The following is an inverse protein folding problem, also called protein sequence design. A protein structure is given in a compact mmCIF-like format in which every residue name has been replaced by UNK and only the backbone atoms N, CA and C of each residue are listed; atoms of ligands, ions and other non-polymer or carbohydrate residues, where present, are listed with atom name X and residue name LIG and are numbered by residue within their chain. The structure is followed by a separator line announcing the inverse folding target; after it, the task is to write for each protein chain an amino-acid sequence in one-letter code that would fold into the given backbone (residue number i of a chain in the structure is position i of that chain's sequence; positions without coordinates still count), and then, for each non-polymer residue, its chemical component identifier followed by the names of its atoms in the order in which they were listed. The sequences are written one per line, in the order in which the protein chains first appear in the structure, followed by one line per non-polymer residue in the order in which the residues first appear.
data_IF_134282562160
#
_entry.id   IF_134282562160
#
_cell.length_a   1.000
_cell.length_b   1.000
_cell.length_c   1.000
_cell.angle_alpha   90.00
_cell.angle_beta   90.00
_cell.angle_gamma   90.00
#
_symmetry.space_group_name_H-M   'P 1'
#
loop_
_entity.id
_entity.type
_entity.pdbx_description
1 polymer ?
#
# COMPACT_ATOMS: atom_id res chain seq x y z
N UNK A 1 10.07 10.44 -21.27
CA UNK A 1 10.52 10.83 -20.00
C UNK A 1 11.08 9.93 -19.56
N UNK A 2 12.51 9.97 -18.65
CA UNK A 2 13.93 9.49 -18.51
C UNK A 2 12.76 9.03 -17.04
N UNK A 3 13.07 7.86 -16.68
CA UNK A 3 12.02 7.44 -15.07
C UNK A 3 13.13 6.15 -14.67
N UNK A 4 13.38 6.59 -13.69
CA UNK A 4 14.24 5.49 -12.50
C UNK A 4 13.35 4.53 -11.18
N UNK A 5 13.14 3.39 -11.84
CA UNK A 5 12.45 2.80 -10.50
C UNK A 5 13.17 1.89 -9.50
N UNK A 6 13.11 1.98 -8.51
CA UNK A 6 13.84 1.88 -7.23
C UNK A 6 13.22 0.59 -6.22
N UNK A 7 13.65 -0.18 -6.51
CA UNK A 7 12.92 -1.54 -6.58
C UNK A 7 12.06 -2.53 -7.43
N UNK A 8 12.15 -3.41 -7.78
CA UNK A 8 12.30 -4.06 -9.35
C UNK A 8 10.98 -4.95 -9.06
N UNK A 9 10.05 -5.22 -7.72
CA UNK A 9 9.90 -5.98 -7.19
C UNK A 9 7.69 -5.78 -8.04
N UNK A 10 6.93 -6.80 -7.09
CA UNK A 10 5.38 -6.80 -7.78
C UNK A 10 5.17 -5.44 -8.15
N UNK A 11 5.38 -3.74 -6.97
CA UNK A 11 4.62 -3.02 -7.31
C UNK A 11 5.76 -2.28 -8.37
N UNK A 12 6.86 -1.80 -7.84
CA UNK A 12 7.93 -1.62 -9.74
C UNK A 12 8.22 -1.79 -10.75
N UNK A 13 7.61 -3.58 -10.58
CA UNK A 13 7.92 -4.08 -11.85
C UNK A 13 6.67 -3.99 -12.73
N UNK A 14 5.45 -3.88 -12.14
CA UNK A 14 4.00 -3.60 -12.44
C UNK A 14 3.62 -2.44 -13.25
N UNK A 15 4.36 -1.32 -12.50
CA UNK A 15 4.69 0.28 -12.93
C UNK A 15 5.44 0.33 -14.12
N UNK A 16 6.62 -0.23 -13.60
CA UNK A 16 7.67 -0.02 -14.91
C UNK A 16 6.99 -0.68 -16.86
N UNK A 17 6.52 -1.83 -16.50
CA UNK A 17 5.26 -2.66 -17.21
C UNK A 17 4.39 -1.48 -18.09
N UNK A 18 3.72 -1.00 -16.95
CA UNK A 18 2.55 0.39 -17.68
C UNK A 18 3.12 1.43 -18.04
N UNK A 19 4.25 1.77 -17.60
CA UNK A 19 4.81 3.02 -18.18
C UNK A 19 4.81 3.13 -19.64
N UNK A 20 5.99 1.30 -19.72
CA UNK A 20 6.33 1.18 -21.21
C UNK A 20 5.14 1.28 -21.99
N UNK A 21 4.25 0.19 -21.56
CA UNK A 21 3.00 0.16 -22.82
C UNK A 21 2.57 1.57 -23.11
N UNK A 22 2.13 2.56 -21.74
CA UNK A 22 1.56 3.47 -22.23
C UNK A 22 2.28 4.63 -22.80
N UNK A 23 3.36 4.50 -23.40
CA UNK A 23 4.48 5.48 -24.03
C UNK A 23 4.87 6.85 -22.64
N UNK A 24 4.64 6.54 -21.41
CA UNK A 24 4.82 7.66 -20.37
C UNK A 24 6.23 7.63 -20.15
N UNK A 25 7.06 6.58 -20.20
CA UNK A 25 8.75 6.43 -19.98
C UNK A 25 8.74 5.76 -21.15
N UNK A 26 10.38 6.89 -21.53
CA UNK A 26 11.06 6.63 -22.89
C UNK A 26 11.86 6.17 -22.62
N UNK A 27 12.15 5.34 -21.57
CA UNK A 27 13.70 5.08 -20.73
C UNK A 27 13.55 4.67 -19.58
N UNK A 28 13.54 3.54 -18.92
CA UNK A 28 13.12 3.36 -17.64
C UNK A 28 14.49 2.13 -17.17
N UNK A 29 15.19 2.93 -16.01
CA UNK A 29 16.09 2.59 -15.32
C UNK A 29 15.82 1.81 -14.35
N UNK A 30 16.26 0.28 -13.97
CA UNK A 30 15.81 -0.38 -12.58
C UNK A 30 17.69 -0.02 -11.18
N UNK A 31 16.64 0.48 -10.39
CA UNK A 31 17.31 -0.10 -9.19
C UNK A 31 16.69 -1.11 -8.57
N UNK A 32 17.63 -2.14 -8.43
CA UNK A 32 17.46 -3.38 -7.17
C UNK A 32 19.06 -4.07 -6.30
N UNK A 33 18.05 -3.96 -4.48
CA UNK A 33 19.05 -4.84 -3.76
C UNK A 33 19.82 -5.97 -4.11
N UNK A 34 18.96 -6.82 -4.48
CA UNK A 34 18.99 -8.45 -4.91
C UNK A 34 19.57 -7.96 -6.52
N UNK A 35 20.56 -8.27 -6.85
CA UNK A 35 21.45 -8.71 -7.88
C UNK A 35 20.25 -9.84 -8.89
N UNK A 36 19.89 -10.71 -8.47
CA UNK A 36 19.05 -11.46 -8.79
C UNK A 36 17.43 -11.00 -9.27
N UNK A 37 17.20 -10.43 -9.05
CA UNK A 37 15.40 -9.28 -8.82
C UNK A 37 16.30 -8.44 -9.91
N UNK A 38 17.30 -7.72 -9.99
CA UNK A 38 17.69 -6.81 -11.17
C UNK A 38 17.48 -6.96 -12.23
N UNK A 39 18.84 -8.56 -12.69
CA UNK A 39 18.87 -9.59 -13.65
C UNK A 39 17.64 -10.03 -14.63
N UNK A 40 16.87 -10.72 -13.18
CA UNK A 40 15.29 -11.04 -13.94
C UNK A 40 15.15 -9.86 -14.39
N UNK A 41 14.48 -9.18 -14.01
CA UNK A 41 13.81 -7.59 -13.81
C UNK A 41 14.21 -6.98 -15.57
N UNK A 42 16.18 -7.06 -16.14
CA UNK A 42 16.30 -6.45 -16.86
C UNK A 42 15.74 -7.92 -18.18
N UNK A 43 15.54 -9.24 -17.71
CA UNK A 43 15.71 -10.60 -18.46
C UNK A 43 13.90 -10.60 -19.43
N UNK A 44 13.39 -10.02 -18.39
CA UNK A 44 11.97 -10.23 -18.52
C UNK A 44 11.65 -8.78 -19.34
N UNK A 45 12.29 -7.62 -19.30
CA UNK A 45 11.93 -6.61 -20.04
C UNK A 45 11.13 -5.53 -19.09
N UNK A 46 11.24 -5.43 -17.89
CA UNK A 46 10.85 -4.04 -16.95
C UNK A 46 11.36 -3.20 -17.13
N UNK A 47 12.69 -2.97 -17.49
CA UNK A 47 13.61 -2.10 -17.42
C UNK A 47 14.14 -2.53 -18.94
N UNK A 48 15.07 -1.09 -19.04
CA UNK A 48 15.95 -1.10 -20.01
C UNK A 48 17.44 -1.37 -19.59
N UNK A 49 17.76 -0.71 -18.49
CA UNK A 49 18.93 -1.55 -17.79
C UNK A 49 19.29 -1.33 -16.74
N UNK A 50 19.90 -1.51 -16.13
CA UNK A 50 20.68 -1.86 -14.34
C UNK A 50 21.47 -0.53 -14.04
N UNK A 51 21.62 -0.13 -13.05
CA UNK A 51 22.75 1.15 -12.31
C UNK A 51 22.18 1.09 -11.36
N UNK A 52 24.18 1.44 -10.57
CA UNK A 52 23.68 1.95 -8.89
C UNK A 52 23.12 3.00 -8.94
N UNK A 53 22.47 3.10 -7.40
CA UNK A 53 21.56 4.33 -6.87
C UNK A 53 22.16 5.49 -7.18
N UNK A 54 23.58 5.56 -7.34
CA UNK A 54 23.99 7.36 -7.94
C UNK A 54 23.85 7.62 -8.79
N UNK A 55 23.94 6.98 -10.01
CA UNK A 55 23.90 6.89 -11.66
C UNK A 55 22.39 6.96 -11.97
N UNK A 56 21.76 5.94 -11.88
CA UNK A 56 20.71 5.88 -12.16
C UNK A 56 19.44 7.23 -11.22
N UNK A 57 19.83 7.79 -10.76
CA UNK A 57 18.97 8.92 -10.04
C UNK A 57 19.69 10.37 -10.81
N UNK A 58 21.06 10.49 -11.18
CA UNK A 58 21.58 11.53 -11.87
C UNK A 58 21.12 11.45 -13.59
N UNK A 59 20.42 13.06 -13.50
CA UNK A 59 19.73 13.03 -14.66
C UNK A 59 18.31 12.19 -15.25
N UNK A 60 17.53 11.82 -14.26
CA UNK A 60 16.26 11.43 -14.18
C UNK A 60 15.09 12.21 -14.34
N UNK A 61 14.06 12.38 -14.55
CA UNK A 61 12.86 13.10 -14.92
C UNK A 61 11.88 12.81 -13.98
N UNK A 62 11.93 11.21 -13.13
CA UNK A 62 11.22 10.49 -12.38
C UNK A 62 11.75 10.13 -11.48
N UNK A 63 11.41 9.75 -10.33
CA UNK A 63 11.72 8.85 -9.54
C UNK A 63 10.73 7.96 -8.45
N UNK A 64 10.90 7.00 -8.78
CA UNK A 64 9.59 5.74 -8.21
C UNK A 64 10.26 5.37 -7.23
N UNK A 65 10.16 5.39 -5.80
CA UNK A 65 10.73 4.28 -4.46
C UNK A 65 9.54 3.00 -5.04
N UNK A 66 9.96 2.21 -4.75
CA UNK A 66 8.99 0.47 -4.42
C UNK A 66 9.42 -0.41 -4.06
N UNK A 67 10.37 -0.04 -2.87
CA UNK A 67 10.79 -0.85 -2.12
C UNK A 67 10.13 -1.28 -0.26
N UNK A 68 10.25 -2.05 0.20
CA UNK A 68 9.83 -2.06 1.80
C UNK A 68 10.08 -0.50 2.74
N UNK A 69 9.22 -0.24 3.58
CA UNK A 69 9.36 1.08 3.80
C UNK A 69 10.69 1.38 5.06
N UNK A 70 10.73 0.49 5.69
CA UNK A 70 11.88 0.38 6.33
C UNK A 70 13.45 0.69 5.85
N UNK A 71 13.40 0.33 4.26
CA UNK A 71 14.26 0.76 3.60
C UNK A 71 14.57 1.88 3.32
N UNK A 72 13.22 2.08 2.83
CA UNK A 72 12.94 3.69 1.99
C UNK A 72 13.70 5.02 3.11
N UNK A 73 13.68 4.56 4.64
CA UNK A 73 14.14 5.13 5.55
C UNK A 73 15.25 5.92 5.19
N UNK A 74 16.04 5.12 4.66
CA UNK A 74 17.74 5.24 4.22
C UNK A 74 17.55 5.93 2.62
N UNK A 75 17.00 4.97 1.84
CA UNK A 75 16.89 5.82 0.24
C UNK A 75 16.37 6.78 -0.01
N UNK A 76 15.37 7.01 0.81
CA UNK A 76 14.81 8.34 0.33
C UNK A 76 15.44 9.78 0.36
N UNK A 77 15.93 9.93 1.59
CA UNK A 77 17.27 11.03 1.87
C UNK A 77 18.34 11.28 0.64
N UNK A 78 18.81 10.04 0.51
CA UNK A 78 20.19 9.53 -0.49
C UNK A 78 19.69 10.70 -1.59
N UNK A 79 18.50 9.75 -2.56
CA UNK A 79 17.51 10.22 -3.74
C UNK A 79 17.37 11.91 -3.61
N UNK A 80 17.08 12.26 -2.69
CA UNK A 80 16.58 13.40 -2.57
C UNK A 80 17.78 14.32 -2.48
N UNK A 81 19.68 13.76 -1.80
CA UNK A 81 20.51 14.34 -2.23
C UNK A 81 21.39 14.27 -3.56
N UNK A 82 20.94 13.54 -4.30
CA UNK A 82 21.48 13.56 -5.54
C UNK A 82 20.40 13.90 -6.68
N UNK A 83 19.55 13.80 -6.74
CA UNK A 83 18.96 14.61 -7.18
C UNK A 83 18.87 16.11 -7.92
N UNK A 84 18.56 16.50 -9.55
CA UNK A 84 18.51 17.46 -9.29
C UNK A 84 16.87 18.67 -9.56
N UNK A 85 17.06 19.80 -9.51
CA UNK A 85 16.21 20.40 -9.02
C UNK A 85 14.56 20.64 -9.86
N UNK A 86 14.89 19.64 -11.09
CA UNK A 86 13.64 19.25 -12.18
C UNK A 86 13.68 18.00 -11.79
N UNK A 87 14.09 17.09 -10.89
CA UNK A 87 13.27 15.57 -10.56
C UNK A 87 12.57 15.61 -9.84
N UNK A 88 11.27 14.87 -10.00
CA UNK A 88 10.07 14.35 -9.30
C UNK A 88 10.77 12.88 -8.58
N UNK A 89 10.49 12.87 -7.12
CA UNK A 89 10.45 11.32 -6.74
C UNK A 89 9.05 11.42 -5.99
N UNK A 90 8.75 10.22 -6.16
CA UNK A 90 7.50 9.57 -5.42
C UNK A 90 7.87 8.10 -4.97
N UNK A 91 7.33 7.85 -3.72
CA UNK A 91 7.26 6.31 -3.31
C UNK A 91 5.74 5.80 -3.63
N UNK A 92 6.07 4.72 -3.05
CA UNK A 92 4.65 3.55 -3.20
C UNK A 92 4.45 2.62 -1.47
N UNK A 93 4.86 3.40 -0.52
CA UNK A 93 4.71 2.72 0.78
C UNK A 93 3.26 2.74 1.50
N UNK A 94 3.52 1.74 2.14
CA UNK A 94 1.89 1.44 3.21
C UNK A 94 1.62 2.21 3.90
N UNK A 95 2.83 3.12 4.45
CA UNK A 95 3.20 4.20 5.38
C UNK A 95 3.62 5.57 5.40
N UNK A 96 3.34 6.17 5.57
CA UNK A 96 3.23 7.66 5.25
C UNK A 96 3.77 9.03 6.28
N UNK A 97 3.62 8.61 7.51
CA UNK A 97 4.02 9.64 8.25
C UNK A 97 5.64 9.70 8.64
N UNK A 98 6.04 8.47 9.21
CA UNK A 98 7.23 8.14 9.41
C UNK A 98 8.20 9.22 8.54
N UNK A 99 8.24 8.63 6.80
CA UNK A 99 8.62 8.84 5.66
C UNK A 99 8.56 10.16 5.83
N UNK A 100 7.31 11.42 5.64
CA UNK A 100 7.16 12.42 5.21
C UNK A 100 7.85 13.26 6.71
N UNK A 101 7.91 13.43 7.84
CA UNK A 101 8.40 13.42 8.88
C UNK A 101 9.96 13.67 8.86
N UNK A 102 10.68 12.62 8.22
CA UNK A 102 12.08 12.12 8.10
C UNK A 102 12.63 13.55 7.28
N UNK A 103 11.76 13.96 6.04
CA UNK A 103 12.28 14.29 4.97
C UNK A 103 12.00 15.79 4.73
N UNK A 104 10.84 16.36 6.08
CA UNK A 104 10.37 17.49 6.25
C UNK A 104 10.76 18.70 6.00
N UNK A 105 12.29 19.04 6.34
CA UNK A 105 12.95 19.74 6.50
C UNK A 105 14.06 19.79 5.10
N UNK A 106 14.40 18.78 4.48
CA UNK A 106 14.83 18.27 3.31
C UNK A 106 15.00 19.50 2.55
N UNK A 107 16.04 19.90 1.74
CA UNK A 107 15.93 21.19 1.28
C UNK A 107 15.77 20.93 -0.39
N UNK A 108 14.87 19.51 -0.89
CA UNK A 108 15.01 19.04 -1.94
C UNK A 108 13.20 18.27 -1.90
N UNK A 109 12.34 18.95 -0.06
CA UNK A 109 11.72 18.02 0.02
C UNK A 109 10.24 18.23 -0.67
N UNK A 110 10.40 19.70 -1.83
CA UNK A 110 9.45 20.07 -2.79
C UNK A 110 9.34 19.34 -4.53
N UNK A 111 10.13 18.45 -4.57
CA UNK A 111 10.81 17.59 -5.22
C UNK A 111 9.69 16.33 -5.02
N UNK A 112 9.23 15.88 -3.41
CA UNK A 112 9.11 14.51 -3.08
C UNK A 112 7.49 14.69 -2.88
N UNK A 113 6.75 14.16 -3.75
CA UNK A 113 5.19 13.91 -3.76
C UNK A 113 4.72 12.63 -3.04
N UNK A 114 4.44 12.15 -1.77
CA UNK A 114 3.97 11.00 -1.17
C UNK A 114 2.91 10.16 -1.42
N UNK A 115 3.20 9.01 -2.19
CA UNK A 115 2.06 8.36 -2.96
C UNK A 115 1.65 6.90 -2.34
N UNK A 116 0.73 6.29 -2.08
CA UNK A 116 0.34 5.45 -2.00
C UNK A 116 -0.80 4.54 -2.92
N UNK A 117 -0.06 3.76 -3.94
CA UNK A 117 -1.20 2.62 -4.32
C UNK A 117 -1.92 2.02 -4.01
N UNK A 118 -3.35 2.04 -3.46
CA UNK A 118 -3.93 0.96 -3.05
C UNK A 118 -4.09 -0.24 -3.53
N UNK A 119 -2.92 -1.04 -4.19
CA UNK A 119 -2.65 -2.37 -4.66
C UNK A 119 -1.71 -3.39 -4.21
N UNK A 120 -2.06 -4.71 -4.56
CA UNK A 120 -0.91 -5.57 -3.97
C UNK A 120 -1.53 -6.78 -4.29
N UNK A 121 -0.92 -7.98 -3.64
CA UNK A 121 -0.69 -9.19 -4.14
C UNK A 121 0.03 -9.93 -2.86
N UNK A 122 -0.75 -11.08 -2.81
CA UNK A 122 0.73 -12.09 -1.72
C UNK A 122 2.00 -12.80 -2.69
N UNK A 123 1.86 -12.00 -3.87
CA UNK A 123 3.32 -12.58 -4.50
C UNK A 123 4.46 -11.62 -4.76
N UNK A 124 5.19 -11.79 -4.49
CA UNK A 124 6.87 -10.95 -4.10
C UNK A 124 7.71 -11.33 -5.94
N UNK A 125 8.92 -10.62 -6.13
CA UNK A 125 9.53 -10.00 -7.43
C UNK A 125 9.21 -9.94 -8.70
N UNK A 126 10.03 -9.72 -9.40
CA UNK A 126 9.87 -9.55 -10.74
C UNK A 126 8.91 -10.02 -11.69
N UNK A 127 8.69 -11.31 -11.07
CA UNK A 127 7.92 -12.28 -11.77
C UNK A 127 6.64 -11.90 -11.29
N UNK A 128 6.54 -11.41 -10.39
CA UNK A 128 5.05 -11.40 -9.90
C UNK A 128 4.43 -9.62 -10.60
N UNK A 129 5.12 -9.53 -11.27
CA UNK A 129 5.07 -8.24 -11.93
C UNK A 129 4.03 -8.05 -12.96
N UNK A 130 2.60 -7.38 -12.52
CA UNK A 130 1.23 -7.49 -13.16
C UNK A 130 1.26 -6.14 -14.67
N UNK A 131 0.67 -6.62 -15.27
CA UNK A 131 0.36 -5.48 -16.63
C UNK A 131 -1.46 -4.92 -15.59
N UNK A 132 -1.72 -3.79 -15.55
CA UNK A 132 -2.76 -3.44 -15.48
C UNK A 132 -3.07 -3.44 -13.79
N UNK A 133 -2.30 -4.08 -13.08
CA UNK A 133 -2.48 -4.27 -11.46
C UNK A 133 -2.97 -3.15 -10.64
N UNK A 134 -3.20 -1.62 -11.32
CA UNK A 134 -3.43 -0.39 -10.54
C UNK A 134 -4.88 -0.14 -10.71
N UNK A 135 -4.96 -0.57 -12.40
CA UNK A 135 -6.54 -0.26 -12.82
C UNK A 135 -8.15 -0.35 -12.01
N UNK A 136 -8.54 1.01 -11.78
CA UNK A 136 -9.82 0.97 -11.12
C UNK A 136 -9.31 0.39 -9.70
N UNK A 137 -8.16 0.94 -8.67
CA UNK A 137 -7.93 0.93 -7.76
C UNK A 137 -7.49 2.47 -7.61
N UNK A 138 -7.27 2.91 -6.05
CA UNK A 138 -7.07 4.05 -5.84
C UNK A 138 -5.90 4.37 -5.49
N UNK A 139 -5.25 5.60 -5.39
CA UNK A 139 -3.89 5.96 -5.04
C UNK A 139 -4.55 7.23 -4.19
N UNK A 140 -3.62 7.17 -3.07
CA UNK A 140 -3.44 8.19 -2.29
C UNK A 140 -2.28 9.24 -2.36
N UNK A 141 -2.48 10.79 -2.33
CA UNK A 141 -1.27 11.64 -2.48
C UNK A 141 -1.72 11.94 -1.03
N UNK A 142 -0.15 11.60 -0.58
CA UNK A 142 -0.50 12.73 1.18
C UNK A 142 0.49 14.10 1.04
N UNK A 143 -0.17 14.97 2.00
CA UNK A 143 0.76 16.35 2.14
C UNK A 143 0.65 16.77 0.52
N UNK A 144 0.05 17.23 -0.07
CA UNK A 144 0.66 17.65 -1.58
C UNK A 144 1.12 18.84 -1.61
N UNK A 145 0.54 19.80 -0.34
CA UNK A 145 0.51 21.17 -0.32
C UNK A 145 2.53 21.43 0.25
N UNK A 146 2.92 20.69 1.06
CA UNK A 146 4.66 20.67 1.23
C UNK A 146 5.26 20.28 -0.58
N UNK A 147 4.52 19.77 -0.83
CA UNK A 147 5.28 19.09 -2.84
C UNK A 147 4.63 20.70 -3.59
N UNK A 148 6.20 20.41 -4.30
CA UNK A 148 6.11 21.71 -5.79
C UNK A 148 5.39 21.57 -6.59
N UNK A 149 4.17 22.41 -7.14
CA UNK A 149 3.03 22.07 -7.78
C UNK A 149 2.83 21.37 -9.21
N UNK A 150 4.78 21.52 -9.81
CA UNK A 150 4.57 20.73 -11.17
C UNK A 150 5.23 19.43 -10.60
N UNK A 151 5.19 18.98 -9.35
CA UNK A 151 5.95 17.36 -8.86
C UNK A 151 4.61 16.72 -8.72
N UNK A 152 3.06 17.67 -8.04
CA UNK A 152 2.26 17.41 -8.17
C UNK A 152 1.40 16.80 -8.98
N UNK A 153 1.56 17.53 -10.24
CA UNK A 153 0.66 17.49 -11.43
C UNK A 153 1.49 16.22 -12.17
N UNK A 154 2.89 16.51 -11.74
CA UNK A 154 3.59 14.97 -12.73
C UNK A 154 2.98 13.44 -11.84
N UNK A 155 3.06 13.38 -11.06
CA UNK A 155 2.77 12.17 -10.20
C UNK A 155 0.94 12.10 -10.13
N UNK A 156 0.06 13.20 -10.40
CA UNK A 156 -1.13 12.84 -10.90
C UNK A 156 -1.34 12.41 -11.83
N UNK A 157 -0.44 12.89 -12.98
CA UNK A 157 -0.43 12.48 -14.52
C UNK A 157 -0.32 10.46 -14.26
N UNK A 158 0.76 10.07 -13.70
CA UNK A 158 1.43 9.20 -13.56
C UNK A 158 0.20 8.21 -13.26
N UNK A 159 -0.62 8.59 -12.16
CA UNK A 159 -1.12 7.24 -11.11
C UNK A 159 -2.54 7.42 -12.07
N UNK A 160 -2.78 8.62 -13.08
CA UNK A 160 -4.01 8.48 -13.85
C UNK A 160 -3.54 7.74 -15.18
N UNK A 161 -2.35 7.45 -15.49
CA UNK A 161 -1.69 7.04 -16.48
C UNK A 161 -1.90 5.30 -16.28
N UNK A 162 -1.35 5.14 -14.92
CA UNK A 162 -2.01 3.88 -14.04
C UNK A 162 -3.29 3.08 -14.00
N UNK A 163 -4.45 3.93 -14.44
CA UNK A 163 -5.69 3.32 -14.99
C UNK A 163 -6.45 4.17 -12.75
N UNK A 164 -5.89 4.75 -12.17
CA UNK A 164 -6.10 4.91 -10.33
C UNK A 164 -6.97 6.12 -10.48
N UNK A 165 -7.84 6.05 -9.42
CA UNK A 165 -8.54 6.93 -8.91
C UNK A 165 -7.59 7.62 -7.73
N UNK A 166 -7.17 9.35 -7.76
CA UNK A 166 -6.42 9.85 -6.88
C UNK A 166 -7.64 10.52 -5.37
N UNK A 167 -7.22 10.13 -4.24
CA UNK A 167 -7.76 10.85 -2.98
C UNK A 167 -6.52 11.57 -2.75
N UNK A 168 -6.83 12.34 -1.69
CA UNK A 168 -5.85 13.52 -1.23
C UNK A 168 -6.41 13.27 0.27
N UNK A 169 -5.56 12.89 1.06
CA UNK A 169 -5.16 13.52 2.61
C UNK A 169 -3.89 13.62 3.33
N UNK A 170 -3.70 13.60 4.62
CA UNK A 170 -2.83 14.33 4.91
C UNK A 170 -2.19 12.42 5.50
N UNK A 171 -0.52 12.97 5.45
CA UNK A 171 0.09 11.51 6.01
C UNK A 171 -0.67 10.71 6.82
N UNK A 172 -0.73 12.07 8.19
CA UNK A 172 -1.16 10.74 9.11
C UNK A 172 -2.90 10.35 9.28
N UNK A 173 -3.66 11.12 8.38
CA UNK A 173 -5.11 10.06 7.84
C UNK A 173 -4.86 9.46 6.73
N UNK A 174 -3.53 9.36 6.36
CA UNK A 174 -3.27 7.92 5.24
C UNK A 174 -3.59 6.79 6.59
N UNK A 175 -2.27 6.69 7.88
CA UNK A 175 -1.68 5.92 8.52
C UNK A 175 -2.68 5.93 9.39
N UNK A 176 -3.86 6.69 9.35
CA UNK A 176 -4.69 6.44 10.43
C UNK A 176 -5.67 5.70 9.70
N UNK A 177 -6.52 5.53 8.52
CA UNK A 177 -7.29 5.04 8.02
C UNK A 177 -6.70 3.90 7.35
N UNK A 178 -5.37 3.98 6.87
CA UNK A 178 -4.98 2.19 6.22
C UNK A 178 -4.79 1.11 7.49
N UNK A 179 -4.57 1.66 8.59
CA UNK A 179 -4.81 0.98 9.50
C UNK A 179 -5.83 0.01 9.94
N UNK A 180 -6.79 0.46 9.78
CA UNK A 180 -8.20 0.02 9.79
C UNK A 180 -8.41 -0.81 8.47
N UNK A 181 -8.50 -0.40 6.97
CA UNK A 181 -9.09 -1.21 5.86
C UNK A 181 -7.85 -1.77 5.03
N UNK A 182 -6.25 -2.25 6.27
CA UNK A 182 -5.49 -2.97 5.67
C UNK A 182 -4.70 -3.85 6.50
N UNK A 183 -4.01 -2.44 7.72
CA UNK A 183 -3.05 -3.27 8.46
C UNK A 183 -3.74 -4.32 9.28
N UNK A 184 -4.97 -3.76 9.89
CA UNK A 184 -5.84 -5.06 10.83
C UNK A 184 -6.03 -6.11 10.30
N UNK A 185 -7.18 -6.21 8.74
CA UNK A 185 -7.49 -7.45 7.81
C UNK A 185 -5.80 -8.57 8.04
N UNK A 186 -5.13 -7.73 8.01
CA UNK A 186 -3.50 -8.48 7.96
C UNK A 186 -3.28 -9.19 9.15
N UNK A 187 -3.42 -8.30 10.56
CA UNK A 187 -3.22 -8.97 11.64
C UNK A 187 -4.03 -9.85 12.00
N UNK A 188 -5.19 -9.73 11.72
CA UNK A 188 -6.68 -10.56 11.61
C UNK A 188 -6.09 -12.07 11.46
N UNK A 189 -5.91 -11.63 9.76
CA UNK A 189 -5.55 -13.44 9.52
C UNK A 189 -4.45 -13.84 10.37
N UNK A 190 -3.31 -13.49 10.18
CA UNK A 190 -2.17 -13.81 11.45
C UNK A 190 -2.63 -14.14 13.01
N UNK A 191 -3.28 -13.74 13.00
CA UNK A 191 -3.86 -14.05 14.45
C UNK A 191 -5.03 -15.49 14.08
N UNK A 192 -5.74 -15.14 13.52
CA UNK A 192 -6.64 -16.48 13.12
C UNK A 192 -6.06 -17.89 12.66
N UNK A 193 -5.15 -17.88 11.90
CA UNK A 193 -3.99 -18.64 11.11
C UNK A 193 -3.25 -19.43 12.07
N UNK A 194 -2.27 -18.51 13.44
CA UNK A 194 -1.68 -18.81 14.30
C UNK A 194 -2.72 -19.74 15.27
N UNK A 195 -4.04 -19.20 15.69
CA UNK A 195 -4.88 -20.06 16.29
C UNK A 195 -5.23 -21.58 15.73
N UNK A 196 -5.76 -21.61 14.30
CA UNK A 196 -6.14 -22.36 13.99
C UNK A 196 -4.43 -23.72 13.88
N UNK A 197 -3.15 -22.69 14.21
CA UNK A 197 -2.41 -23.87 13.73
C UNK A 197 -1.93 -24.21 15.31
N UNK A 198 -2.33 -23.86 16.39
CA UNK A 198 -2.04 -24.21 17.95
C UNK A 198 -2.63 -25.87 18.31
N UNK A 199 -3.94 -25.65 17.40
CA UNK A 199 -4.86 -26.74 17.74
C UNK A 199 -3.76 -27.94 17.86
N UNK A 200 -4.18 -28.96 18.33
CA UNK A 200 -3.29 -30.49 18.61
C UNK A 200 -4.19 -31.14 17.43
N UNK A 201 -5.24 -31.55 17.11
CA UNK A 201 -5.71 -31.26 16.15
C UNK A 201 -5.96 -30.99 14.60
N UNK A 202 -4.90 -30.29 14.71
CA UNK A 202 -5.19 -29.01 13.66
C UNK A 202 -5.04 -29.70 11.93
N UNK A 203 -4.71 -31.48 11.58
CA UNK A 203 -4.58 -31.70 10.58
C UNK A 203 -6.02 -31.92 10.15
N UNK A 204 -6.81 -32.47 11.17
CA UNK A 204 -7.96 -32.83 10.85
C UNK A 204 -9.14 -31.74 10.22
N UNK A 205 -8.69 -30.58 11.16
CA UNK A 205 -9.20 -28.92 11.12
C UNK A 205 -8.67 -28.47 9.20
N UNK A 206 -7.16 -28.31 9.12
CA UNK A 206 -6.93 -27.90 7.99
C UNK A 206 -7.62 -28.64 6.60
N UNK A 207 -8.15 -30.41 6.80
CA UNK A 207 -8.79 -31.00 5.86
C UNK A 207 -10.26 -30.94 5.58
N UNK A 208 -10.50 -29.91 6.43
CA UNK A 208 -12.14 -29.77 5.99
C UNK A 208 -12.07 -27.98 6.11
N UNK A 209 -10.98 -27.68 5.85
CA UNK A 209 -10.97 -26.29 5.32
C UNK A 209 -11.16 -25.71 3.71
N UNK A 210 -12.32 -24.99 3.68
CA UNK A 210 -12.96 -25.06 2.75
C UNK A 210 -12.75 -23.37 2.09
N UNK A 211 -13.13 -23.01 1.43
CA UNK A 211 -13.38 -21.64 0.54
C UNK A 211 -13.50 -20.25 1.81
N UNK A 212 -14.16 -20.54 2.88
CA UNK A 212 -14.42 -19.70 3.82
C UNK A 212 -13.14 -18.94 4.62
N UNK A 213 -12.51 -20.27 5.43
CA UNK A 213 -11.28 -20.22 5.78
C UNK A 213 -9.82 -19.90 5.28
N UNK A 214 -10.13 -20.66 3.85
CA UNK A 214 -8.94 -19.55 2.71
C UNK A 214 -9.23 -18.05 2.60
N UNK A 215 -10.21 -17.76 2.42
CA UNK A 215 -10.62 -16.71 2.06
C UNK A 215 -10.25 -15.68 3.11
N UNK A 216 -10.58 -16.14 4.35
CA UNK A 216 -10.12 -15.49 5.35
C UNK A 216 -8.59 -15.39 5.95
N UNK A 217 -8.04 -16.43 5.64
CA UNK A 217 -6.38 -16.44 5.73
C UNK A 217 -6.08 -16.12 4.70
N UNK A 218 -5.98 -15.68 3.39
CA UNK A 218 -5.40 -15.66 2.24
C UNK A 218 -3.90 -14.71 2.89
N UNK A 219 -4.14 -13.61 3.15
CA UNK A 219 -3.43 -12.54 3.56
C UNK A 219 -2.03 -12.73 4.60
N UNK A 220 -2.71 -13.96 5.65
CA UNK A 220 -1.79 -14.57 6.28
C UNK A 220 -0.27 -15.21 5.26
N UNK A 221 -0.69 -15.21 3.93
CA UNK A 221 0.35 -15.89 2.99
C UNK A 221 1.20 -14.56 2.98
N UNK A 222 1.26 -13.50 3.30
CA UNK A 222 1.66 -12.19 3.05
C UNK A 222 3.21 -11.85 3.34
N UNK A 223 4.92 -11.96 3.34
CA UNK A 223 5.92 -11.48 3.46
C UNK A 223 5.72 -11.19 4.79
N UNK A 224 6.53 -11.62 5.82
CA UNK A 224 7.28 -11.20 7.27
C UNK A 224 8.11 -9.46 6.95
N UNK A 225 8.92 -9.86 6.27
CA UNK A 225 9.64 -8.92 5.63
C UNK A 225 9.30 -7.41 5.10
N UNK A 226 8.35 -7.88 4.42
CA UNK A 226 7.29 -6.38 4.36
C UNK A 226 6.67 -6.17 5.21
N UNK A 227 5.47 -7.19 5.90
CA UNK A 227 4.46 -6.53 7.10
C UNK A 227 5.16 -6.31 8.42
N UNK A 228 6.01 -6.54 8.73
CA UNK A 228 6.46 -6.42 9.82
C UNK A 228 7.14 -4.80 10.52
N UNK A 229 7.79 -4.13 9.17
CA UNK A 229 8.52 -2.88 9.15
C UNK A 229 6.87 -1.75 8.72
N UNK A 230 6.18 -2.37 8.47
CA UNK A 230 4.73 -1.51 8.26
C UNK A 230 3.67 -1.44 9.65
N UNK A 231 3.96 -3.10 10.19
CA UNK A 231 3.25 -2.38 11.73
C UNK A 231 4.50 -1.78 12.99
N UNK A 232 5.33 -1.91 12.65
CA UNK A 232 6.18 -1.02 13.22
C UNK A 232 6.35 0.72 12.80
N UNK A 233 5.69 1.05 11.61
CA UNK A 233 5.81 2.11 11.56
C UNK A 233 4.36 2.68 12.05
N UNK A 234 3.63 2.00 11.69
CA UNK A 234 1.85 2.46 11.71
C UNK A 234 1.50 1.31 13.26
N UNK A 235 2.68 1.60 14.07
CA UNK A 235 1.82 1.00 15.38
C UNK A 235 1.14 1.42 16.23
N UNK A 236 1.14 2.93 16.29
CA UNK A 236 0.24 3.31 17.10
C UNK A 236 -1.66 3.24 16.67
N UNK A 237 -1.62 3.39 15.55
CA UNK A 237 -3.04 3.19 15.18
C UNK A 237 -3.30 1.74 14.66
N UNK A 238 -2.05 0.75 14.14
CA UNK A 238 -2.15 -0.70 14.66
C UNK A 238 -3.21 -1.24 15.54
N UNK A 239 -2.29 -1.16 17.02
CA UNK A 239 -2.61 -0.85 18.02
C UNK A 239 -3.94 -0.65 18.19
N UNK A 240 -4.53 0.89 18.24
CA UNK A 240 -5.92 1.61 18.34
C UNK A 240 -7.07 0.07 17.66
N UNK A 241 -6.46 0.10 16.36
CA UNK A 241 -7.59 -0.99 15.18
C UNK A 241 -7.46 -2.32 15.97
N UNK A 242 -7.05 -2.91 16.52
CA UNK A 242 -6.67 -3.80 16.89
C UNK A 242 -7.70 -3.98 18.62
N UNK A 243 -7.58 -2.83 19.24
CA UNK A 243 -8.23 -3.12 20.46
C UNK A 243 -10.01 -2.73 20.04
N UNK A 244 -10.16 -1.84 19.06
CA UNK A 244 -11.16 -1.70 18.21
C UNK A 244 -12.07 -3.12 18.21
N UNK A 245 -11.06 -4.08 17.34
CA UNK A 245 -11.36 -5.19 16.66
C UNK A 245 -11.64 -6.14 17.91
N UNK A 246 -10.93 -6.13 19.14
CA UNK A 246 -11.01 -7.16 20.00
C UNK A 246 -11.71 -7.36 21.14
N UNK A 247 -12.17 -5.57 21.33
CA UNK A 247 -13.52 -5.64 21.70
C UNK A 247 -15.08 -6.13 21.12
N UNK A 248 -15.15 -5.79 19.89
CA UNK A 248 -15.98 -6.91 19.17
C UNK A 248 -16.27 -8.41 18.82
N UNK A 249 -14.72 -9.19 19.06
CA UNK A 249 -14.91 -10.37 19.31
C UNK A 249 -15.21 -10.70 20.56
N UNK A 250 -14.84 -9.78 21.74
CA UNK A 250 -15.23 -10.24 22.99
C UNK A 250 -16.92 -10.16 23.27
N UNK A 251 -17.41 -9.05 22.55
CA UNK A 251 -18.49 -8.85 23.17
C UNK A 251 -19.16 -9.97 22.14
N UNK A 252 -19.05 -10.22 20.42
CA UNK A 252 -19.71 -11.51 20.10
C UNK A 252 -19.23 -12.98 20.76
N UNK A 253 -18.53 -13.18 21.24
CA UNK A 253 -17.85 -14.33 22.25
C UNK A 253 -19.16 -14.49 23.46
N UNK A 254 -18.80 -13.55 23.89
CA UNK A 254 -19.74 -13.29 25.33
C UNK A 254 -21.31 -13.23 25.17
N UNK A 255 -21.88 -12.97 23.87
CA UNK A 255 -23.29 -13.12 23.89
C UNK A 255 -23.59 -14.58 23.10
N UNK A 256 -22.16 -15.36 22.78
CA UNK A 256 -22.81 -16.67 22.81
C UNK A 256 -22.95 -17.65 23.50
N UNK A 257 -22.02 -17.32 24.77
CA UNK A 257 -21.32 -17.89 25.97
C UNK A 257 -22.69 -17.73 27.31
N UNK A 258 -23.27 -16.42 27.05
CA UNK A 258 -24.81 -16.05 28.16
C UNK A 258 -26.07 -16.58 27.14
N UNK A 259 -25.52 -17.52 25.98
CA UNK A 259 -26.86 -17.55 25.24
C UNK A 259 -27.70 -15.77 24.68
N UNK A 260 -27.45 -15.17 25.07
CA UNK A 260 -28.03 -14.21 24.24
C UNK A 260 -28.12 -13.47 22.73
N UNK A 261 -29.11 -14.73 22.49
CA UNK A 261 -29.58 -15.03 21.12
C UNK A 261 -29.98 -14.01 19.99
N UNK A 262 -30.61 -12.56 20.83
CA UNK A 262 -31.14 -11.77 19.82
C UNK A 262 -30.08 -10.79 20.27
N UNK A 263 -29.15 -10.81 21.00
CA UNK A 263 -28.41 -9.39 20.70
C UNK A 263 -26.78 -10.46 19.58
N UNK A 264 -26.99 -11.77 19.44
CA UNK A 264 -26.17 -12.17 18.86
C UNK A 264 -26.36 -12.17 17.11
N UNK A 265 -27.90 -12.15 17.26
CA UNK A 265 -28.50 -11.62 16.04
C UNK A 265 -28.29 -10.38 15.53
N UNK A 266 -28.61 -9.26 16.26
CA UNK A 266 -28.19 -8.08 15.67
C UNK A 266 -26.34 -7.40 15.63
N UNK A 267 -25.65 -7.81 16.51
CA UNK A 267 -24.10 -8.17 15.99
C UNK A 267 -23.95 -8.61 14.37
N UNK A 268 -24.75 -9.75 13.72
CA UNK A 268 -24.17 -10.09 12.70
C UNK A 268 -25.34 -9.20 11.38
N UNK A 269 -26.90 -8.57 12.06
CA UNK A 269 -27.29 -7.97 11.06
C UNK A 269 -26.53 -6.38 11.11
N UNK A 270 -26.14 -6.03 11.86
CA UNK A 270 -25.26 -4.68 11.85
C UNK A 270 -23.82 -4.98 11.14
N UNK A 271 -23.14 -5.97 11.16
CA UNK A 271 -22.06 -6.40 10.31
C UNK A 271 -22.73 -6.43 8.73
N UNK A 272 -24.24 -7.17 8.82
CA UNK A 272 -23.96 -7.47 7.23
C UNK A 272 -24.95 -5.88 6.02
N UNK A 273 -24.46 -4.97 7.00
CA UNK A 273 -24.55 -3.63 6.15
C UNK A 273 -23.61 -3.15 6.04
N UNK A 274 -22.08 -3.69 5.76
CA UNK A 274 -21.31 -3.16 5.30
C UNK A 274 -21.16 -3.93 3.59
N UNK A 275 -22.16 -4.65 3.40
CA UNK A 275 -22.36 -4.67 2.08
C UNK A 275 -22.90 -3.53 1.03
N UNK A 276 -23.55 -2.95 1.22
CA UNK A 276 -24.65 -1.43 1.30
C UNK A 276 -23.60 -0.55 1.10
N UNK A 277 -22.58 -0.46 2.32
CA UNK A 277 -21.07 0.95 1.96
C UNK A 277 -20.52 0.60 1.10
N UNK A 278 -20.08 -1.26 0.48
CA UNK A 278 -18.84 -1.72 -0.27
C UNK A 278 -19.67 -1.40 -1.69
N UNK A 279 -20.92 -1.47 -2.09
CA UNK A 279 -21.54 -1.24 -3.28
C UNK A 279 -22.05 0.08 -3.64
N UNK A 280 -21.54 0.78 -2.95
CA UNK A 280 -22.36 2.20 -3.06
C UNK A 280 -23.53 2.69 -2.77
N UNK A 281 -24.30 1.95 -2.19
CA UNK A 281 -25.55 1.66 -2.33
C UNK A 281 -26.40 2.39 -1.01
N UNK A 282 -25.58 2.22 0.46
CA UNK A 282 -26.13 3.14 1.78
C UNK A 282 -25.85 4.92 1.66
N UNK A 283 -26.62 5.72 0.99
CA UNK A 283 -26.42 6.77 0.96
C UNK A 283 -26.16 7.44 3.26
N UNK A 284 -26.59 6.71 3.83
CA UNK A 284 -25.86 7.44 5.67
C UNK A 284 -24.98 7.42 5.83
N UNK A 285 -24.09 6.69 5.21
CA UNK A 285 -22.54 6.29 5.67
C UNK A 285 -21.99 7.85 4.65
N UNK A 286 -22.03 8.00 3.73
CA UNK A 286 -21.65 9.43 3.05
C UNK A 286 -22.29 10.76 3.47
N UNK A 287 -22.82 10.79 4.73
CA UNK A 287 -23.78 12.19 5.01
C UNK A 287 -22.37 13.17 5.19
N UNK A 288 -21.01 13.16 5.11
CA UNK A 288 -20.37 14.35 5.08
C UNK A 288 -19.73 13.95 3.93
N UNK A 289 -20.31 14.61 3.30
CA UNK A 289 -20.05 14.80 1.27
C UNK A 289 -19.05 15.93 1.42
N UNK A 290 -19.05 17.20 2.04
CA UNK A 290 -18.50 17.93 1.93
C UNK A 290 -16.32 17.37 2.50
N UNK A 291 -16.44 16.05 3.65
CA UNK A 291 -15.58 15.65 3.58
C UNK A 291 -14.96 14.85 2.51
N UNK A 292 -15.60 13.98 2.04
CA UNK A 292 -15.46 13.39 0.68
C UNK A 292 -15.52 14.35 -0.40
N UNK A 293 -15.65 15.06 -0.69
CA UNK A 293 -15.68 15.81 -2.12
C UNK A 293 -14.49 16.44 -1.97
N UNK A 294 -13.66 16.63 -0.83
CA UNK A 294 -12.71 17.20 -0.62
C UNK A 294 -11.64 16.27 -0.82
N UNK A 295 -11.73 14.63 -0.60
CA UNK A 295 -10.83 13.90 -0.83
C UNK A 295 -10.91 13.65 -2.26
N UNK A 296 -11.51 13.91 -3.07
CA UNK A 296 -11.61 13.60 -4.57
C UNK A 296 -11.68 14.65 -5.40
N UNK A 297 -11.76 16.07 -4.89
CA UNK A 297 -11.80 17.27 -5.76
C UNK A 297 -10.52 18.42 -4.82
N UNK A 298 -9.86 18.74 -6.12
CA UNK A 298 -9.12 20.29 -5.76
C UNK A 298 -9.95 21.20 -5.50
#
# INVERSE_FOLDING_TARGET
MKTTVIGLGLIGGSIARDLRKSGFATELIGVDASEQHAAKALEIGLVDRIEQLEEAVNDTDLVIIAIPVNHELKVLPQVLDLIGSGTTVTDMGSTKKVIVDLVANHKRRKNFVPGHPMSGTEDSGPTAALEGLFKGKIAILCDQEDSGPQHVALIEKLFQTLGMDIAYMTSDEQDHSTAFVSHLPHAAAYALANAVQAKEDRKIIFDLASGGFRSTVRLAKSSASMWHPIFQQNRAYVVESLDVYIKHLIEFRDSMKNEEDEKMLDLINNANNIRGILEGKNPHFFKNEEKITKLYTK
#
